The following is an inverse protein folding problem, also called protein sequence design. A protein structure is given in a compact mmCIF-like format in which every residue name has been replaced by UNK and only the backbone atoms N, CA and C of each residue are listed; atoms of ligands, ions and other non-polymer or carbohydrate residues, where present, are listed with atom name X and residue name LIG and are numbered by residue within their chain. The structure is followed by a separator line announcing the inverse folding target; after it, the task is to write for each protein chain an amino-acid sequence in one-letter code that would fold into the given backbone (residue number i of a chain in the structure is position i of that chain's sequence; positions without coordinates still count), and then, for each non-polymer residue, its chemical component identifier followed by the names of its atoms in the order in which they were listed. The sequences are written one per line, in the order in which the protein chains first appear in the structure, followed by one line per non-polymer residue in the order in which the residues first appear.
data_IF_722049672340
#
_entry.id   IF_722049672340
#
_cell.length_a   1.000
_cell.length_b   1.000
_cell.length_c   1.000
_cell.angle_alpha   90.00
_cell.angle_beta   90.00
_cell.angle_gamma   90.00
#
_symmetry.space_group_name_H-M   'P 1'
#
loop_
_entity.id
_entity.type
_entity.pdbx_description
1 polymer ?
#
# COMPACT_ATOMS: atom_id res chain seq x y z
N UNK A 1 12.53 22.16 11.08
CA UNK A 1 11.81 22.70 9.41
C UNK A 1 11.22 21.80 8.76
N UNK A 2 9.83 21.91 8.15
CA UNK A 2 9.53 20.13 7.98
C UNK A 2 8.66 20.34 6.34
N UNK A 3 9.26 21.92 6.07
CA UNK A 3 8.68 22.37 4.57
C UNK A 3 9.86 22.23 3.79
N UNK A 4 9.88 21.71 2.52
CA UNK A 4 10.86 21.04 1.46
C UNK A 4 10.50 22.23 0.09
N UNK A 5 10.70 21.58 -0.90
CA UNK A 5 11.23 22.02 -2.48
C UNK A 5 11.45 20.96 -3.13
N UNK A 6 10.54 20.60 -4.11
CA UNK A 6 10.88 19.72 -5.13
C UNK A 6 11.96 19.75 -5.88
N UNK A 7 12.30 18.55 -5.89
CA UNK A 7 13.83 18.64 -6.62
C UNK A 7 15.24 18.47 -5.01
N UNK A 8 14.54 19.38 -4.08
CA UNK A 8 15.51 19.27 -3.14
C UNK A 8 16.39 17.47 -2.37
N UNK A 9 16.71 17.52 -1.80
CA UNK A 9 17.61 16.38 -1.05
C UNK A 9 16.59 15.26 0.20
N UNK A 10 15.76 16.40 0.46
CA UNK A 10 14.62 16.14 1.13
C UNK A 10 13.42 15.27 0.15
N UNK A 11 12.74 15.94 -0.76
CA UNK A 11 11.56 15.19 -1.53
C UNK A 11 12.90 14.23 -2.81
N UNK A 12 14.07 13.99 -2.65
CA UNK A 12 14.99 13.24 -3.34
C UNK A 12 14.82 11.87 -2.43
N UNK A 13 14.81 12.30 -1.17
CA UNK A 13 14.95 11.34 0.24
C UNK A 13 13.44 10.65 0.48
N UNK A 14 12.54 12.04 0.23
CA UNK A 14 11.11 11.04 0.07
C UNK A 14 10.91 10.34 -0.85
N UNK A 15 10.95 10.29 -2.25
CA UNK A 15 10.81 10.07 -3.18
C UNK A 15 11.74 8.38 -3.40
N UNK A 16 12.55 8.08 -2.68
CA UNK A 16 13.07 7.07 -2.40
C UNK A 16 12.30 6.02 -1.25
N UNK A 17 12.11 7.15 -0.43
CA UNK A 17 11.23 6.05 0.77
C UNK A 17 9.58 5.88 0.36
N UNK A 18 9.63 6.74 -0.38
CA UNK A 18 8.30 6.36 -1.72
C UNK A 18 8.09 5.24 -2.28
N UNK A 19 9.14 4.96 -3.03
CA UNK A 19 9.15 4.21 -3.85
C UNK A 19 9.56 2.66 -3.27
N UNK A 20 10.59 2.31 -1.88
CA UNK A 20 10.71 1.87 -1.26
C UNK A 20 9.13 0.89 -0.37
N UNK A 21 8.75 1.45 0.08
CA UNK A 21 7.28 1.20 0.91
C UNK A 21 6.14 0.80 -0.49
N UNK A 22 6.24 1.31 -1.58
CA UNK A 22 5.79 0.90 -2.36
C UNK A 22 6.03 -0.67 -2.95
N UNK A 23 7.24 -0.93 -2.99
CA UNK A 23 7.84 -1.91 -3.02
C UNK A 23 7.48 -3.19 -1.87
N UNK A 24 7.81 -2.97 -0.85
CA UNK A 24 7.03 -3.98 0.13
C UNK A 24 5.53 -4.17 -0.08
N UNK A 25 5.25 -3.22 -0.03
CA UNK A 25 3.35 -3.06 -0.44
C UNK A 25 3.20 -4.14 -1.57
N UNK A 26 4.00 -3.97 -2.70
CA UNK A 26 3.89 -4.93 -3.50
C UNK A 26 4.12 -6.78 -3.30
N UNK A 27 5.27 -6.45 -2.96
CA UNK A 27 5.64 -8.11 -2.63
C UNK A 27 5.02 -8.79 -1.66
N UNK A 28 4.55 -7.57 -0.17
CA UNK A 28 2.89 -7.92 0.30
C UNK A 28 1.59 -8.60 -0.29
N UNK A 29 1.42 -7.78 -1.12
CA UNK A 29 0.11 -8.32 -2.06
C UNK A 29 0.11 -9.44 -3.18
N UNK A 30 1.72 -9.51 -3.85
CA UNK A 30 1.93 -10.96 -4.30
C UNK A 30 1.85 -11.92 -3.24
N UNK A 31 2.50 -12.21 -2.31
CA UNK A 31 2.48 -13.18 -1.18
C UNK A 31 1.44 -13.52 -0.83
N UNK A 32 0.66 -12.41 -0.44
CA UNK A 32 -1.18 -12.41 0.01
C UNK A 32 -2.02 -13.18 -1.32
N UNK A 33 -1.68 -12.68 -2.53
CA UNK A 33 -2.73 -13.19 -3.66
C UNK A 33 -2.12 -14.83 -3.88
N UNK A 34 -0.51 -15.17 -3.90
CA UNK A 34 -0.14 -16.04 -4.04
C UNK A 34 -0.79 -17.08 -2.54
N UNK A 35 -0.99 -17.16 -1.71
CA UNK A 35 -1.02 -17.91 -0.50
C UNK A 35 -2.54 -18.06 -0.44
N UNK A 36 -3.29 -16.90 -0.88
CA UNK A 36 -4.91 -17.33 -0.90
C UNK A 36 -5.44 -17.99 -2.19
N UNK A 37 -4.77 -17.64 -3.30
CA UNK A 37 -4.86 -18.45 -4.02
C UNK A 37 -4.87 -20.35 -3.33
N UNK A 38 -3.91 -20.69 -2.87
CA UNK A 38 -3.54 -22.27 -2.50
C UNK A 38 -4.93 -22.16 -1.35
N UNK A 39 -5.18 -21.09 -0.57
CA UNK A 39 -6.41 -21.47 0.01
C UNK A 39 -7.41 -21.53 -0.62
N UNK A 40 -7.79 -21.25 -1.47
CA UNK A 40 -9.00 -21.01 -2.57
C UNK A 40 -8.86 -22.73 -3.48
N UNK A 41 -7.61 -22.90 -4.11
CA UNK A 41 -7.21 -24.23 -4.80
C UNK A 41 -7.44 -25.92 -3.53
N UNK A 42 -6.98 -25.72 -2.43
CA UNK A 42 -6.60 -26.72 -1.65
C UNK A 42 -6.90 -26.43 -0.28
N UNK A 43 -8.74 -25.72 -0.17
CA UNK A 43 -8.92 -25.41 1.37
C UNK A 43 -8.12 -24.38 2.12
N UNK A 44 -8.53 -24.56 3.57
CA UNK A 44 -7.69 -23.58 4.55
C UNK A 44 -7.43 -24.54 5.64
N UNK A 45 -5.96 -24.26 6.46
CA UNK A 45 -5.86 -24.83 7.39
C UNK A 45 -5.23 -23.72 8.17
N UNK A 46 -5.01 -23.61 9.71
CA UNK A 46 -4.56 -22.65 10.59
C UNK A 46 -3.26 -21.78 10.24
N UNK A 47 -2.08 -22.62 9.50
CA UNK A 47 -0.68 -22.32 9.63
C UNK A 47 -1.10 -21.76 8.13
N UNK A 48 -1.92 -22.12 6.81
CA UNK A 48 -2.07 -21.14 5.97
C UNK A 48 -2.93 -19.61 6.52
N UNK A 49 -3.74 -19.88 6.81
CA UNK A 49 -4.97 -18.31 7.76
C UNK A 49 -3.93 -17.60 7.98
N UNK A 50 -2.78 -18.19 8.81
CA UNK A 50 -1.89 -17.28 9.68
C UNK A 50 -1.05 -16.58 9.08
N UNK A 51 -0.85 -17.35 7.42
CA UNK A 51 0.58 -16.80 6.70
C UNK A 51 -0.76 -15.55 5.73
N UNK A 52 -1.55 -16.25 5.41
CA UNK A 52 -2.79 -14.87 4.38
C UNK A 52 -2.77 -14.04 5.55
N UNK A 53 -3.26 -14.16 6.97
CA UNK A 53 -3.35 -13.04 7.73
C UNK A 53 -2.17 -12.05 7.78
N UNK A 54 -0.58 -12.57 7.90
CA UNK A 54 0.55 -11.69 8.02
C UNK A 54 1.38 -10.86 6.86
N UNK A 55 0.09 -11.87 5.24
CA UNK A 55 0.43 -11.05 4.34
C UNK A 55 -0.01 -9.97 4.19
N UNK A 56 -1.57 -10.21 4.13
CA UNK A 56 -2.53 -8.75 4.28
C UNK A 56 -2.55 -7.96 4.77
N UNK A 57 -1.84 -8.24 6.01
CA UNK A 57 -1.73 -6.93 6.89
C UNK A 57 -0.18 -6.52 6.59
N UNK A 58 0.55 -6.92 6.06
CA UNK A 58 1.69 -6.05 5.75
C UNK A 58 1.39 -5.40 4.62
N UNK A 59 0.58 -5.61 3.45
CA UNK A 59 -0.26 -5.22 2.45
C UNK A 59 -0.91 -4.03 3.02
N UNK A 60 -1.56 -3.93 3.74
CA UNK A 60 -2.07 -2.96 4.43
C UNK A 60 -1.43 -1.69 4.59
N UNK A 61 -0.23 -2.18 5.61
CA UNK A 61 0.33 -1.35 6.38
C UNK A 61 1.72 -0.75 5.06
N UNK A 62 1.51 -1.19 4.42
CA UNK A 62 2.62 -0.68 3.24
C UNK A 62 2.22 0.13 2.52
N UNK A 63 0.71 -0.31 2.22
CA UNK A 63 -0.06 0.87 1.57
C UNK A 63 -0.65 2.04 1.70
N UNK A 64 -1.17 2.34 3.40
CA UNK A 64 -1.02 2.96 4.31
C UNK A 64 0.05 3.95 4.68
N UNK A 65 0.85 3.67 4.97
CA UNK A 65 2.32 4.58 4.77
C UNK A 65 2.78 5.26 3.66
N UNK A 66 2.67 4.56 2.40
CA UNK A 66 2.78 4.94 1.14
C UNK A 66 1.96 6.45 1.04
N UNK A 67 0.78 5.65 1.37
CA UNK A 67 -0.03 6.71 0.93
C UNK A 67 -0.23 8.20 2.52
N UNK A 68 0.41 7.78 3.13
CA UNK A 68 0.85 9.33 4.21
C UNK A 68 1.98 9.36 3.74
N UNK A 69 3.11 9.04 3.18
CA UNK A 69 4.10 10.02 2.69
C UNK A 69 3.95 10.73 1.43
N UNK A 70 3.33 10.00 0.37
CA UNK A 70 2.86 10.75 -0.94
C UNK A 70 1.76 11.93 -0.54
N UNK A 71 0.91 12.15 0.55
CA UNK A 71 0.42 12.99 1.18
C UNK A 71 1.51 14.39 1.49
N UNK A 72 2.37 13.66 2.37
CA UNK A 72 3.78 14.76 2.85
C UNK A 72 4.24 15.35 1.80
N UNK A 73 4.66 14.35 0.66
CA UNK A 73 5.10 15.16 -0.38
C UNK A 73 4.08 15.98 -1.12
N UNK A 74 3.13 15.97 -1.33
CA UNK A 74 1.85 16.61 -2.04
C UNK A 74 2.17 18.03 -1.49
N UNK A 75 1.98 18.01 -0.35
CA UNK A 75 1.83 19.14 0.97
C UNK A 75 2.91 19.50 0.79
N UNK A 76 4.24 19.09 0.41
CA UNK A 76 5.61 19.87 0.22
C UNK A 76 6.51 20.25 2.22
N UNK A 77 5.81 19.18 2.93
CA UNK A 77 5.76 19.26 4.18
C UNK A 77 5.91 18.00 4.90
N UNK A 78 7.25 17.87 5.59
CA UNK A 78 7.39 16.08 6.07
C UNK A 78 6.94 15.81 7.80
N UNK A 79 6.25 17.10 8.28
CA UNK A 79 5.09 16.81 9.36
C UNK A 79 4.35 16.16 9.56
N UNK A 80 4.14 15.41 10.93
CA UNK A 80 3.53 14.21 11.55
C UNK A 80 1.68 14.89 11.06
N UNK A 81 1.04 14.07 9.97
CA UNK A 81 -0.49 14.74 9.57
C UNK A 81 -1.00 13.62 10.47
N UNK A 82 -1.93 14.76 11.39
CA UNK A 82 -3.09 14.75 12.38
C UNK A 82 -3.94 13.40 11.99
N UNK A 83 -4.55 12.47 12.67
CA UNK A 83 -5.36 11.34 11.99
C UNK A 83 -6.49 11.70 10.77
N UNK A 84 -7.33 12.90 11.43
CA UNK A 84 -8.62 13.04 10.91
C UNK A 84 -8.22 13.62 9.17
N UNK A 85 -7.02 14.33 9.31
CA UNK A 85 -6.40 14.82 8.06
C UNK A 85 -5.96 14.05 7.32
N UNK A 86 -5.41 13.16 7.87
CA UNK A 86 -4.96 11.63 6.94
C UNK A 86 -5.94 11.03 6.67
N UNK A 87 -6.78 10.65 7.24
CA UNK A 87 -8.07 9.79 7.02
C UNK A 87 -8.97 10.24 5.78
N UNK A 88 -9.03 11.77 5.78
CA UNK A 88 -9.71 12.75 4.66
C UNK A 88 -8.96 12.64 3.60
N UNK A 89 -7.56 13.06 3.71
CA UNK A 89 -7.07 12.42 2.53
C UNK A 89 -6.72 11.20 1.79
N UNK A 90 -6.76 10.25 2.65
CA UNK A 90 -6.90 8.73 1.76
C UNK A 90 -7.84 8.43 1.71
N UNK A 91 -9.26 9.35 1.87
CA UNK A 91 -10.38 9.24 1.34
C UNK A 91 -10.78 9.75 0.19
N UNK A 92 -10.17 10.89 -0.08
CA UNK A 92 -10.09 11.35 -1.46
C UNK A 92 -9.43 11.06 -2.18
N UNK A 93 -8.26 10.16 -2.15
CA UNK A 93 -7.62 9.62 -3.25
C UNK A 93 -8.49 7.83 -3.78
N UNK A 94 -8.74 7.44 -2.67
CA UNK A 94 -9.85 6.28 -2.82
C UNK A 94 -11.55 6.58 -3.52
N UNK A 95 -11.96 7.72 -3.27
CA UNK A 95 -12.75 8.45 -4.14
C UNK A 95 -12.34 8.65 -5.24
N UNK A 96 -11.18 9.26 -5.85
CA UNK A 96 -10.66 9.98 -6.91
C UNK A 96 -10.47 8.28 -7.85
N UNK A 97 -9.97 7.39 -7.51
CA UNK A 97 -9.46 6.01 -7.81
C UNK A 97 -10.91 5.11 -8.15
N UNK A 98 -11.92 5.50 -7.58
CA UNK A 98 -13.22 4.66 -7.82
C UNK A 98 -13.81 5.71 -9.01
N UNK A 99 -13.74 7.19 -8.76
CA UNK A 99 -14.31 7.65 -10.16
C UNK A 99 -13.76 7.48 -11.34
N UNK A 100 -12.09 8.04 -11.46
CA UNK A 100 -11.59 7.72 -12.31
C UNK A 100 -11.95 6.11 -13.32
N UNK A 101 -12.32 5.26 -12.49
CA UNK A 101 -12.24 3.73 -12.79
C UNK A 101 -14.36 3.89 -13.76
N UNK A 102 -15.29 4.40 -12.77
CA UNK A 102 -16.11 4.19 -13.18
C UNK A 102 -16.39 5.02 -14.65
N UNK A 103 -15.70 6.35 -14.85
CA UNK A 103 -15.28 7.29 -16.17
C UNK A 103 -14.80 6.21 -16.46
N UNK A 104 -14.16 5.58 -16.93
CA UNK A 104 -13.56 4.71 -17.90
C UNK A 104 -14.31 3.39 -18.30
N UNK A 105 -14.62 2.78 -18.00
CA UNK A 105 -15.93 1.92 -18.14
C UNK A 105 -17.14 2.72 -18.56
N UNK A 106 -17.69 4.06 -18.06
CA UNK A 106 -19.03 4.86 -18.88
C UNK A 106 -18.58 5.04 -20.46
N UNK A 107 -17.44 5.32 -20.00
CA UNK A 107 -16.93 6.14 -21.53
C UNK A 107 -16.39 5.07 -22.70
N UNK A 108 -15.83 3.61 -21.97
CA UNK A 108 -15.76 2.92 -23.02
C UNK A 108 -13.97 2.53 -23.06
N UNK A 109 -13.42 3.42 -22.19
CA UNK A 109 -12.03 3.35 -22.30
C UNK A 109 -11.39 2.71 -21.18
N UNK A 110 -12.06 1.44 -20.66
CA UNK A 110 -12.16 0.76 -19.24
C UNK A 110 -11.20 -0.82 -20.77
N UNK A 111 -10.25 -1.71 -19.65
CA UNK A 111 -9.71 -2.68 -20.45
C UNK A 111 -10.89 -3.79 -20.44
N UNK A 112 -10.71 -4.49 -21.29
CA UNK A 112 -11.53 -5.58 -21.39
C UNK A 112 -11.79 -6.54 -20.12
N UNK A 113 -10.89 -6.64 -19.43
CA UNK A 113 -10.76 -7.73 -18.57
C UNK A 113 -11.77 -6.82 -17.37
N UNK A 114 -11.92 -5.76 -17.25
CA UNK A 114 -12.61 -4.65 -16.08
C UNK A 114 -13.66 -5.07 -15.80
N UNK A 115 -14.58 -4.90 -14.65
CA UNK A 115 -15.75 -5.84 -13.98
C UNK A 115 -16.66 -4.67 -14.48
N UNK A 116 -18.34 -5.34 -14.60
CA UNK A 116 -19.21 -4.17 -15.23
C UNK A 116 -19.33 -3.08 -14.05
N UNK A 117 -19.81 -2.07 -14.35
CA UNK A 117 -19.88 -0.86 -13.63
C UNK A 117 -20.71 -0.85 -11.91
N UNK A 118 -21.96 -1.86 -11.95
CA UNK A 118 -22.31 -2.81 -11.15
C UNK A 118 -21.54 -2.92 -9.73
N UNK A 119 -20.65 -3.80 -10.23
CA UNK A 119 -19.30 -3.94 -9.13
C UNK A 119 -19.01 -3.18 -8.33
N UNK A 120 -18.74 -1.37 -9.08
CA UNK A 120 -18.07 -0.32 -8.39
C UNK A 120 -19.33 0.52 -7.76
N UNK A 121 -19.00 0.69 -6.43
CA UNK A 121 -20.56 1.92 -6.03
C UNK A 121 -19.96 3.52 -6.17
N UNK A 122 -20.89 4.08 -6.21
CA UNK A 122 -20.97 5.64 -6.70
C UNK A 122 -19.98 6.18 -5.96
N UNK A 123 -20.19 5.90 -3.90
CA UNK A 123 -18.94 6.32 -3.18
C UNK A 123 -18.25 5.40 -2.14
N UNK A 124 -16.92 5.74 -1.89
CA UNK A 124 -16.04 5.25 -1.11
C UNK A 124 -17.06 5.25 0.12
N UNK A 125 -17.30 4.31 1.06
CA UNK A 125 -17.93 4.08 2.52
C UNK A 125 -17.03 5.34 3.32
N UNK A 126 -17.77 6.38 4.11
CA UNK A 126 -17.32 6.80 4.99
C UNK A 126 -16.55 6.77 6.09
N UNK A 127 -16.36 6.05 6.39
CA UNK A 127 -15.78 5.07 7.63
C UNK A 127 -14.42 4.54 7.21
N UNK A 128 -14.46 3.93 5.41
CA UNK A 128 -13.09 3.79 5.04
C UNK A 128 -11.90 3.79 5.69
N UNK A 129 -11.64 4.60 5.77
CA UNK A 129 -10.12 5.72 5.93
C UNK A 129 -9.90 5.40 7.26
N UNK A 130 -10.75 5.42 8.42
CA UNK A 130 -10.41 5.29 9.75
C UNK A 130 -10.64 3.69 10.29
N UNK A 131 -11.62 2.93 9.37
CA UNK A 131 -11.29 1.36 9.40
C UNK A 131 -9.40 1.30 8.97
N UNK A 132 -9.45 1.48 7.96
CA UNK A 132 -8.03 0.94 7.58
C UNK A 132 -7.27 1.54 8.22
N UNK A 133 -7.19 3.09 8.56
CA UNK A 133 -5.97 3.21 10.21
C UNK A 133 -6.42 2.48 11.47
N UNK A 134 -7.29 2.24 11.90
CA UNK A 134 -7.59 1.08 12.34
C UNK A 134 -6.87 -0.44 12.61
N UNK A 135 -7.45 -1.05 11.53
CA UNK A 135 -6.66 -1.92 10.84
C UNK A 135 -4.98 -2.14 10.91
N UNK A 136 -4.76 -1.06 10.56
CA UNK A 136 -3.22 -0.86 10.33
C UNK A 136 -2.34 -0.90 11.74
N UNK A 137 -3.12 -0.04 12.35
CA UNK A 137 -2.39 0.14 13.86
C UNK A 137 -2.88 -1.18 14.62
N UNK A 138 -4.06 -2.00 15.05
CA UNK A 138 -3.98 -3.40 15.40
C UNK A 138 -3.56 -3.89 15.20
N UNK A 139 -3.03 -4.30 13.73
CA UNK A 139 -2.46 -6.27 13.39
C UNK A 139 -1.73 -5.85 13.56
N UNK A 140 -0.58 -4.95 12.88
CA UNK A 140 0.34 -4.66 12.10
C UNK A 140 1.81 -3.99 13.29
N UNK A 141 0.70 -2.40 13.16
CA UNK A 141 1.60 -1.18 14.04
C UNK A 141 1.62 -1.37 15.65
N UNK A 142 0.64 -2.23 16.37
CA UNK A 142 0.90 -2.37 17.98
C UNK A 142 0.88 -3.53 18.02
N UNK A 143 1.58 -4.27 19.29
CA UNK A 143 0.89 -5.30 19.72
C UNK A 143 -0.15 -5.44 20.76
N UNK A 144 -1.39 -4.31 20.32
CA UNK A 144 -2.77 -4.45 21.01
C UNK A 144 -3.24 -5.84 21.16
N UNK A 145 -3.56 -6.05 22.46
CA UNK A 145 -4.51 -7.01 22.69
C UNK A 145 -5.78 -7.66 21.97
N UNK A 146 -6.14 -6.22 21.00
CA UNK A 146 -7.65 -6.52 20.47
C UNK A 146 -6.93 -7.07 19.23
N UNK A 147 -5.82 -7.72 19.01
CA UNK A 147 -5.73 -8.04 17.80
C UNK A 147 -6.08 -9.56 17.71
N UNK A 148 -6.25 -10.27 18.37
CA UNK A 148 -6.60 -11.42 18.11
C UNK A 148 -8.40 -11.51 17.99
N UNK A 149 -9.27 -9.96 18.61
CA UNK A 149 -10.65 -9.79 17.74
C UNK A 149 -10.58 -9.21 16.72
N UNK A 150 -9.95 -8.85 16.37
CA UNK A 150 -10.03 -7.96 14.87
C UNK A 150 -10.50 -9.03 13.40
N UNK A 151 -11.61 -8.77 13.50
CA UNK A 151 -12.19 -9.61 12.14
C UNK A 151 -11.47 -8.61 10.65
N UNK A 152 -10.25 -9.53 10.08
CA UNK A 152 -9.59 -9.15 9.24
C UNK A 152 -10.54 -9.72 8.02
N UNK A 153 -11.67 -10.77 7.93
CA UNK A 153 -12.24 -11.15 7.09
C UNK A 153 -13.04 -10.20 6.94
N UNK A 154 -13.96 -9.28 7.82
CA UNK A 154 -15.34 -8.49 7.61
C UNK A 154 -14.40 -7.52 6.96
N UNK A 155 -12.93 -6.59 7.25
CA UNK A 155 -12.37 -5.65 6.75
C UNK A 155 -12.15 -5.90 5.25
N UNK A 156 -11.61 -7.31 4.80
CA UNK A 156 -11.77 -7.99 3.76
C UNK A 156 -12.53 -7.47 2.79
N UNK A 157 -13.41 -8.36 3.63
CA UNK A 157 -15.32 -8.38 2.33
C UNK A 157 -15.44 -6.34 2.17
N UNK A 158 -15.44 -6.12 3.44
CA UNK A 158 -16.30 -4.38 2.51
C UNK A 158 -15.21 -3.50 2.37
N UNK A 159 -13.50 -3.89 2.27
CA UNK A 159 -12.96 -2.67 1.80
C UNK A 159 -11.85 -3.20 1.20
N UNK A 160 -11.51 -4.34 0.82
CA UNK A 160 -10.24 -4.86 -0.24
C UNK A 160 -10.69 -4.18 -1.48
N UNK A 161 -11.39 -3.92 -2.34
CA UNK A 161 -11.80 -3.30 -3.51
C UNK A 161 -10.98 -2.09 -3.60
N UNK A 162 -11.32 -0.69 -2.87
CA UNK A 162 -10.62 0.32 -2.82
C UNK A 162 -9.19 0.27 -1.96
N UNK A 163 -8.95 -0.59 -1.68
CA UNK A 163 -7.15 -1.04 -1.20
C UNK A 163 -6.54 -1.16 -2.62
N UNK A 164 -7.19 -2.27 -3.21
CA UNK A 164 -6.11 -2.69 -4.53
C UNK A 164 -6.74 -1.87 -5.34
N UNK A 165 -7.50 -1.07 -6.11
CA UNK A 165 -7.50 0.22 -6.90
C UNK A 165 -6.88 1.10 -6.37
N UNK A 166 -6.59 1.67 -5.10
CA UNK A 166 -5.65 2.54 -4.67
C UNK A 166 -3.61 2.34 -4.71
N UNK A 167 -4.29 0.23 -4.69
CA UNK A 167 -2.60 -0.11 -5.11
C UNK A 167 -2.09 0.04 -6.61
N UNK A 168 -3.17 -0.52 -7.26
CA UNK A 168 -3.15 -0.73 -8.34
C UNK A 168 -2.84 0.77 -9.65
N UNK A 169 -3.76 1.78 -8.88
CA UNK A 169 -3.56 2.74 -9.81
C UNK A 169 -2.31 3.61 -9.51
N UNK A 170 -1.86 3.36 -7.91
CA UNK A 170 -0.43 4.02 -7.13
C UNK A 170 0.84 3.64 -7.89
N UNK A 171 0.96 2.54 -8.99
CA UNK A 171 1.98 2.15 -9.83
C UNK A 171 2.82 2.89 -10.48
N UNK A 172 2.04 4.29 -10.80
CA UNK A 172 2.76 5.59 -11.58
C UNK A 172 2.82 6.50 -10.74
N UNK A 173 2.94 6.25 -9.84
CA UNK A 173 3.05 8.05 -8.79
C UNK A 173 4.45 8.08 -8.81
N UNK A 174 5.50 7.52 -8.85
CA UNK A 174 6.88 7.94 -8.99
C UNK A 174 7.12 8.51 -10.35
N UNK A 175 6.70 8.26 -11.36
CA UNK A 175 7.35 8.78 -13.00
C UNK A 175 8.15 7.17 -13.45
N UNK A 176 8.58 7.42 -14.48
CA UNK A 176 8.76 6.75 -15.62
C UNK A 176 10.32 6.19 -14.39
N UNK A 177 9.71 4.43 -14.85
CA UNK A 177 10.26 3.93 -13.94
C UNK A 177 11.67 3.03 -15.23
N UNK A 178 12.66 2.84 -15.02
CA UNK A 178 13.68 2.31 -16.08
C UNK A 178 13.66 1.22 -15.52
N UNK A 179 13.65 -0.26 -16.23
CA UNK A 179 13.46 -1.83 -15.95
C UNK A 179 14.04 -2.17 -14.77
N UNK A 180 15.11 -1.20 -14.27
CA UNK A 180 16.27 -1.69 -13.13
C UNK A 180 15.11 -1.56 -11.93
N UNK A 181 16.14 -2.57 -10.82
CA UNK A 181 15.75 -2.30 -9.76
C UNK A 181 16.36 -1.26 -9.01
N UNK A 182 15.90 -0.38 -8.23
CA UNK A 182 16.09 1.21 -7.93
C UNK A 182 17.14 0.96 -6.84
N UNK A 183 18.75 1.70 -7.15
CA UNK A 183 19.21 1.62 -5.72
C UNK A 183 18.48 2.57 -4.65
N UNK A 184 18.33 1.90 -3.43
CA UNK A 184 17.65 2.32 -2.36
C UNK A 184 18.61 2.96 -1.16
N UNK A 185 19.81 2.74 -1.70
CA UNK A 185 21.20 3.03 -0.51
C UNK A 185 21.44 1.92 0.58
N UNK A 186 21.19 2.28 1.63
CA UNK A 186 21.94 0.59 2.45
C UNK A 186 20.42 -0.72 2.37
N UNK A 187 19.60 -0.03 2.17
CA UNK A 187 18.24 -1.04 1.92
C UNK A 187 18.75 -2.14 0.66
N UNK A 188 19.35 -1.81 -0.43
CA UNK A 188 19.61 -2.77 -1.35
C UNK A 188 21.61 -2.88 -0.79
N UNK A 189 22.01 -2.52 -0.32
CA UNK A 189 23.17 -2.81 0.43
C UNK A 189 23.67 -3.96 1.18
N UNK A 190 22.04 -4.08 2.27
CA UNK A 190 22.24 -5.07 2.95
C UNK A 190 22.78 -6.07 2.46
N UNK A 191 23.57 -6.86 3.16
CA UNK A 191 24.06 -8.11 2.54
C UNK A 191 24.35 -9.47 4.01
N UNK A 192 24.03 -9.98 3.99
CA UNK A 192 24.41 -11.31 5.22
C UNK A 192 25.66 -12.10 4.37
N UNK A 193 26.28 -11.75 3.29
CA UNK A 193 26.89 -12.93 2.58
C UNK A 193 28.35 -12.52 3.15
N UNK A 194 28.94 -13.09 3.37
CA UNK A 194 30.89 -13.20 3.38
C UNK A 194 31.40 -12.63 2.28
N UNK A 195 31.83 -11.44 2.46
CA UNK A 195 32.47 -10.65 1.45
C UNK A 195 34.13 -10.30 1.96
N UNK A 196 34.81 -11.70 0.84
CA UNK A 196 36.09 -11.69 0.83
C UNK A 196 36.69 -10.39 1.10
N UNK A 197 37.64 -9.78 1.92
CA UNK A 197 38.66 -8.52 1.62
C UNK A 197 39.03 -9.10 0.84
N UNK A 198 38.91 -8.32 -0.17
CA UNK A 198 40.28 -8.22 -1.09
C UNK A 198 41.91 -8.16 -0.32
N UNK A 199 43.24 -8.32 -1.05
CA UNK A 199 44.06 -8.16 -0.68
C UNK A 199 44.55 -7.04 -0.89
N UNK A 200 44.98 -5.84 0.05
CA UNK A 200 45.56 -4.89 -0.44
C UNK A 200 46.46 -5.21 -0.99
N UNK A 201 46.63 -4.71 -2.36
CA UNK A 201 48.12 -4.90 -3.17
C UNK A 201 47.98 -3.57 -2.90
#
# INVERSE_FOLDING_TARGET
MTKFIAGDATDLALCATLKHEYLRCSDAFEEFARVAETMIMQGEDRRLAFKTYNAYTRFIHHLYEFLLAATQRDRKDTAEIKHELADQYIHGIAQRSLNNRREAILNGTAPPWENHISAFPEKVPKEFASQFRKVRNTALGHANPQRHSLSLTDFYHQFHMFLYMIYVDSMWMWGRVDDDFPDLGQITAFSVMIKEKSPRN
#
